data_IF_722190213461
#
_entry.id   IF_722190213461
#
_cell.length_a   1.000
_cell.length_b   1.000
_cell.length_c   1.000
_cell.angle_alpha   90.00
_cell.angle_beta   90.00
_cell.angle_gamma   90.00
#
_symmetry.space_group_name_H-M   'P 1'
#
loop_
_entity.id
_entity.type
_entity.pdbx_description
1 polymer ?
#
# COMPACT_ATOMS: atom_id res chain seq x y z
N UNK A 1 16.97 -1.47 -3.05
CA UNK A 1 17.19 0.01 -3.94
C UNK A 1 18.15 0.03 -5.56
N UNK A 2 17.68 0.71 -6.37
CA UNK A 2 18.67 0.89 -7.85
C UNK A 2 17.95 -0.41 -9.01
N UNK A 3 18.83 -0.34 -9.70
CA UNK A 3 18.00 -1.20 -10.92
C UNK A 3 17.44 -2.17 -11.18
N UNK A 4 16.88 -2.50 -11.00
CA UNK A 4 15.83 -3.57 -11.31
C UNK A 4 15.74 -4.60 -9.56
N UNK A 5 15.59 -3.60 -8.80
CA UNK A 5 15.59 -3.89 -7.28
C UNK A 5 14.14 -4.81 -7.16
N UNK A 6 13.19 -4.98 -8.03
CA UNK A 6 11.79 -5.55 -7.72
C UNK A 6 12.40 -6.77 -7.94
N UNK A 7 13.32 -7.64 -8.91
CA UNK A 7 13.44 -8.78 -8.92
C UNK A 7 14.01 -9.45 -7.80
N UNK A 8 14.54 -8.74 -6.65
CA UNK A 8 14.46 -9.69 -5.65
C UNK A 8 13.79 -9.66 -4.52
N UNK A 9 12.39 -8.81 -4.86
CA UNK A 9 11.13 -8.82 -3.64
C UNK A 9 10.46 -10.30 -3.75
N UNK A 10 10.48 -11.03 -4.77
CA UNK A 10 9.56 -12.44 -4.69
C UNK A 10 10.26 -13.38 -3.80
N UNK A 11 11.55 -13.16 -3.50
CA UNK A 11 12.53 -14.16 -2.68
C UNK A 11 12.37 -13.62 -1.62
N UNK A 12 12.53 -12.58 -1.11
CA UNK A 12 12.64 -11.72 0.07
C UNK A 12 11.01 -12.32 0.64
N UNK A 13 9.58 -12.50 0.11
CA UNK A 13 8.84 -12.33 0.07
C UNK A 13 8.24 -14.09 0.76
N UNK A 14 8.77 -14.65 -0.42
CA UNK A 14 8.83 -16.50 0.04
C UNK A 14 9.23 -16.90 1.16
N UNK A 15 10.42 -15.66 1.37
CA UNK A 15 10.94 -16.20 3.06
C UNK A 15 10.09 -15.89 4.26
N UNK A 16 8.63 -15.31 3.94
CA UNK A 16 7.75 -15.11 4.91
C UNK A 16 6.50 -16.01 4.76
N UNK A 17 6.24 -15.87 5.95
CA UNK A 17 4.68 -16.19 6.07
C UNK A 17 3.39 -15.96 5.51
N UNK A 18 3.47 -15.26 4.29
CA UNK A 18 2.91 -14.26 3.64
C UNK A 18 2.45 -15.26 2.17
N UNK A 19 0.84 -15.23 1.91
CA UNK A 19 0.60 -16.19 1.10
C UNK A 19 -0.38 -15.37 -0.24
N UNK A 20 -1.28 -14.18 -0.18
CA UNK A 20 -1.72 -13.88 -0.88
C UNK A 20 -2.23 -11.73 -0.64
N UNK A 21 -1.45 -10.94 -1.33
CA UNK A 21 -1.26 -9.85 -1.34
C UNK A 21 -2.42 -9.36 -1.93
N UNK A 22 -3.16 -7.89 -1.14
CA UNK A 22 -3.53 -7.00 -1.90
C UNK A 22 -2.85 -5.83 -2.36
N UNK A 23 -2.96 -5.62 -4.20
CA UNK A 23 -1.78 -4.86 -5.19
C UNK A 23 -2.74 -3.51 -4.66
N UNK A 24 -2.38 -2.03 -3.99
CA UNK A 24 -3.32 -1.38 -4.28
C UNK A 24 -2.39 -0.25 -4.89
N UNK A 25 -3.27 0.24 -6.07
CA UNK A 25 -2.30 1.29 -6.88
C UNK A 25 -4.00 2.49 -8.09
N UNK A 26 -3.02 3.07 -8.58
CA UNK A 26 -3.90 3.84 -9.62
C UNK A 26 -4.15 2.92 -10.44
N UNK A 27 -5.45 3.28 -11.59
CA UNK A 27 -5.29 3.08 -12.81
C UNK A 27 -4.99 3.43 -13.85
N UNK A 28 -4.16 4.15 -14.13
CA UNK A 28 -3.12 4.42 -15.28
C UNK A 28 -1.61 3.21 -14.84
N UNK A 29 -1.26 3.11 -13.66
CA UNK A 29 -0.61 2.18 -13.51
C UNK A 29 -0.41 0.65 -14.46
N UNK A 30 -1.97 0.36 -13.83
CA UNK A 30 -2.77 -0.80 -14.33
C UNK A 30 -2.80 -0.78 -15.89
N UNK A 31 -3.41 0.18 -16.24
CA UNK A 31 -3.20 0.72 -17.64
C UNK A 31 -2.67 0.75 -18.97
N UNK A 32 -1.22 0.95 -18.21
CA UNK A 32 0.58 1.02 -19.16
C UNK A 32 0.93 -0.23 -18.75
N UNK A 33 0.78 -1.37 -18.25
CA UNK A 33 1.17 -2.47 -17.37
C UNK A 33 2.15 -2.50 -16.52
N UNK A 34 2.26 -1.13 -16.23
CA UNK A 34 3.66 -1.14 -15.12
C UNK A 34 3.74 -2.21 -13.86
N UNK A 35 2.50 -2.12 -13.52
CA UNK A 35 1.94 -3.60 -12.47
C UNK A 35 2.63 -5.10 -12.67
N UNK A 36 2.63 -5.17 -14.32
CA UNK A 36 2.60 -6.35 -14.48
C UNK A 36 4.69 -6.60 -14.31
N UNK A 37 5.25 -5.46 -13.49
CA UNK A 37 6.50 -6.16 -13.87
C UNK A 37 6.61 -6.50 -11.93
N UNK A 38 5.29 -6.19 -11.21
CA UNK A 38 5.20 -6.88 -9.53
C UNK A 38 4.38 -8.04 -10.06
N UNK A 39 3.52 -8.09 -10.46
CA UNK A 39 2.74 -9.24 -10.95
C UNK A 39 3.66 -10.68 -11.51
N UNK A 40 4.21 -10.28 -12.31
CA UNK A 40 5.41 -11.73 -12.98
C UNK A 40 6.10 -11.90 -11.74
N UNK A 41 6.87 -11.04 -11.00
CA UNK A 41 7.39 -11.33 -9.97
C UNK A 41 7.15 -12.06 -8.79
N UNK A 42 5.85 -11.82 -8.87
CA UNK A 42 4.99 -12.70 -7.53
C UNK A 42 4.35 -14.00 -8.11
N UNK A 43 4.12 -14.32 -9.42
CA UNK A 43 3.67 -15.59 -9.79
C UNK A 43 4.74 -16.53 -10.35
N UNK A 44 6.19 -15.95 -10.63
CA UNK A 44 7.04 -16.46 -10.56
C UNK A 44 7.66 -17.15 -8.85
N UNK A 45 7.31 -16.88 -7.45
CA UNK A 45 7.26 -17.05 -6.24
C UNK A 45 6.34 -17.71 -6.08
N UNK A 46 4.97 -17.89 -6.87
CA UNK A 46 3.69 -18.74 -6.22
C UNK A 46 3.09 -17.92 -5.45
N UNK A 47 3.30 -16.23 -5.11
CA UNK A 47 2.67 -15.59 -4.48
C UNK A 47 0.91 -14.91 -4.90
N UNK A 48 0.09 -15.30 -4.59
CA UNK A 48 -1.04 -14.99 -5.11
C UNK A 48 -1.66 -13.57 -4.68
N UNK A 49 -2.59 -13.19 -5.60
CA UNK A 49 -2.67 -11.75 -5.73
C UNK A 49 -3.97 -10.85 -6.08
N UNK A 50 -4.70 -9.76 -5.68
CA UNK A 50 -5.61 -9.35 -6.01
C UNK A 50 -5.28 -7.81 -6.27
N UNK A 51 -5.61 -7.08 -7.26
CA UNK A 51 -5.36 -5.78 -7.73
C UNK A 51 -6.74 -4.44 -6.91
N UNK A 52 -6.24 -3.95 -6.54
CA UNK A 52 -7.32 -2.90 -6.06
C UNK A 52 -6.72 -1.44 -7.03
N UNK A 53 -7.45 -1.16 -8.37
CA UNK A 53 -6.33 -0.04 -8.93
C UNK A 53 -7.27 1.24 -8.82
N UNK A 54 -8.17 1.57 -8.18
CA UNK A 54 -8.71 2.53 -7.70
C UNK A 54 -8.37 4.08 -7.02
N UNK A 55 -7.12 3.57 -6.16
CA UNK A 55 -6.82 4.69 -6.04
C UNK A 55 -6.59 6.18 -7.00
N UNK A 56 -7.19 7.15 -6.08
CA UNK A 56 -7.17 8.69 -6.90
C UNK A 56 -6.17 9.51 -6.26
N UNK A 57 -5.25 10.21 -6.87
CA UNK A 57 -4.53 11.54 -6.05
C UNK A 57 -5.44 12.20 -5.28
N UNK A 58 -4.46 12.33 -4.14
CA UNK A 58 -5.38 12.50 -2.83
C UNK A 58 -6.04 11.77 -2.30
N UNK A 59 -5.78 10.46 -1.79
CA UNK A 59 -6.32 8.98 -1.48
C UNK A 59 -7.26 9.49 -0.33
N UNK A 60 -8.99 9.08 -0.15
CA UNK A 60 -9.70 8.98 0.28
C UNK A 60 -10.59 7.94 1.23
N UNK A 61 -11.22 8.28 2.21
CA UNK A 61 -11.21 7.59 3.02
C UNK A 61 -12.13 6.37 2.19
N UNK A 62 -13.11 6.37 1.52
CA UNK A 62 -13.42 5.40 0.51
C UNK A 62 -12.97 4.62 -0.14
N UNK A 63 -11.95 5.19 -0.67
CA UNK A 63 -10.52 4.18 -1.63
C UNK A 63 -10.07 3.20 -0.12
N UNK A 64 -9.98 3.55 0.91
CA UNK A 64 -9.46 2.40 2.01
C UNK A 64 -10.83 1.71 2.64
N UNK A 65 -12.02 1.90 2.51
CA UNK A 65 -12.95 1.11 2.68
C UNK A 65 -12.84 0.12 1.09
N UNK A 66 -12.84 0.61 0.53
CA UNK A 66 -12.80 -0.32 -0.91
C UNK A 66 -12.05 -1.04 -1.00
N UNK A 67 -10.68 -0.29 -0.35
CA UNK A 67 -9.69 -1.83 -0.39
C UNK A 67 -9.61 -2.82 0.48
N UNK A 68 -10.22 -2.39 1.77
CA UNK A 68 -10.20 -2.75 3.26
C UNK A 68 -11.58 -3.93 2.37
N UNK A 69 -12.73 -3.87 1.49
CA UNK A 69 -13.65 -4.78 1.09
C UNK A 69 -13.26 -5.84 0.36
N UNK A 70 -12.31 -5.17 -1.05
CA UNK A 70 -11.83 -5.91 -1.63
C UNK A 70 -10.51 -7.10 -0.47
N UNK A 71 -9.67 -6.35 -0.04
CA UNK A 71 -8.82 -7.64 1.50
C UNK A 71 -9.57 -8.64 1.60
N UNK A 72 -10.58 -8.07 2.19
CA UNK A 72 -11.42 -9.20 3.05
C UNK A 72 -12.09 -10.47 1.89
N UNK A 73 -12.63 -10.26 0.77
CA UNK A 73 -13.26 -10.72 -0.24
C UNK A 73 -12.08 -11.66 -0.74
N UNK A 74 -10.88 -10.88 -0.99
CA UNK A 74 -10.06 -12.31 -1.69
C UNK A 74 -9.65 -13.00 -0.40
N UNK A 75 -9.46 -12.81 0.64
CA UNK A 75 -8.95 -13.34 1.83
C UNK A 75 -7.26 -13.03 1.78
N UNK A 76 -7.06 -11.68 1.31
CA UNK A 76 -5.44 -11.60 1.43
C UNK A 76 -4.91 -11.11 2.70
N UNK A 77 -3.73 -11.90 2.85
CA UNK A 77 -3.12 -12.01 4.23
C UNK A 77 -2.06 -10.70 4.03
N UNK A 78 -1.90 -9.61 3.31
CA UNK A 78 -0.65 -8.59 3.25
C UNK A 78 -1.16 -7.59 2.20
N UNK A 79 -0.05 -6.31 2.34
CA UNK A 79 -0.68 -5.08 1.44
C UNK A 79 0.36 -4.63 0.73
N UNK A 80 0.49 -4.76 -0.47
CA UNK A 80 1.28 -4.28 -1.10
C UNK A 80 0.97 -3.12 -1.95
N UNK A 81 2.12 -1.81 -2.14
CA UNK A 81 1.41 -0.58 -2.55
C UNK A 81 2.49 -0.35 -3.70
N UNK A 82 1.52 -0.36 -5.18
CA UNK A 82 2.77 0.33 -6.02
C UNK A 82 2.19 1.79 -6.88
N UNK A 83 3.26 2.23 -6.63
CA UNK A 83 2.70 3.62 -7.17
C UNK A 83 3.98 4.86 -6.90
N UNK A 84 3.04 5.85 -6.39
CA UNK A 84 3.57 6.98 -5.80
C UNK A 84 3.15 7.45 -4.85
N UNK A 85 2.83 8.73 -3.53
CA UNK A 85 2.63 9.09 -2.38
C UNK A 85 0.68 8.52 -1.98
N UNK A 86 0.02 8.84 -3.43
CA UNK A 86 -1.26 8.68 -3.02
C UNK A 86 -1.41 6.80 -2.62
N UNK A 87 -1.04 6.00 -3.28
CA UNK A 87 -1.10 4.61 -3.34
C UNK A 87 -0.54 4.09 -2.10
N UNK A 88 0.30 4.58 -1.69
CA UNK A 88 1.29 4.08 -0.51
C UNK A 88 0.69 4.89 1.10
N UNK A 89 0.02 5.99 0.62
CA UNK A 89 -0.96 6.49 1.82
C UNK A 89 -2.41 5.58 1.97
N UNK A 90 -2.92 5.22 0.93
CA UNK A 90 -4.29 4.24 0.62
C UNK A 90 -3.50 3.11 1.32
N UNK A 91 -2.72 2.64 0.96
CA UNK A 91 -2.24 0.74 1.37
C UNK A 91 -1.91 1.13 2.63
N UNK A 92 -1.24 2.29 3.50
CA UNK A 92 -1.32 2.20 4.92
C UNK A 92 -2.49 2.21 5.39
N UNK A 93 -3.35 3.55 5.59
CA UNK A 93 -4.92 3.04 5.59
C UNK A 93 -5.55 1.37 6.08
N UNK A 94 -5.26 1.26 4.46
CA UNK A 94 -6.01 -0.54 4.94
C UNK A 94 -4.90 -1.24 5.08
N UNK A 95 -4.34 -0.81 5.63
CA UNK A 95 -3.74 -2.29 6.34
C UNK A 95 -3.80 -2.16 8.01
N UNK A 96 -3.39 -0.85 8.18
CA UNK A 96 -3.58 -0.62 9.59
C UNK A 96 -4.95 -0.59 10.12
N UNK A 97 -5.92 -0.42 9.08
CA UNK A 97 -7.50 -0.19 9.62
C UNK A 97 -7.60 -1.95 9.57
N UNK A 98 -7.24 -2.99 8.55
CA UNK A 98 -7.30 -4.02 8.55
C UNK A 98 -7.37 -4.79 9.74
N UNK A 99 -5.84 -4.55 10.44
CA UNK A 99 -5.36 -4.97 11.97
C UNK A 99 -6.28 -4.42 13.04
N UNK A 100 -6.65 -3.01 13.28
CA UNK A 100 -7.13 -2.90 14.49
C UNK A 100 -8.31 -2.44 14.04
N UNK A 101 -9.14 -2.42 13.11
CA UNK A 101 -10.32 -2.22 12.77
C UNK A 101 -10.74 -0.34 13.24
N UNK A 102 -11.84 -0.61 13.35
CA UNK A 102 -12.82 0.98 13.31
C UNK A 102 -12.43 1.75 12.03
N UNK A 103 -12.50 2.94 11.89
CA UNK A 103 -12.51 4.10 10.33
C UNK A 103 -10.80 4.58 10.80
N UNK A 104 -10.65 4.73 9.74
CA UNK A 104 -9.00 5.40 9.17
C UNK A 104 -9.24 6.82 10.34
N UNK A 105 -9.90 7.70 10.20
CA UNK A 105 -10.43 9.08 11.08
C UNK A 105 -10.29 9.09 12.06
N UNK A 106 -10.38 7.28 13.28
CA UNK A 106 -10.22 7.24 14.66
C UNK A 106 -9.23 7.47 14.59
N UNK A 107 -8.07 7.16 13.98
CA UNK A 107 -6.44 7.17 14.15
C UNK A 107 -6.04 8.66 13.48
N UNK A 108 -6.81 9.38 12.93
CA UNK A 108 -6.13 11.03 12.87
C UNK A 108 -6.54 11.74 14.51
N UNK A 109 -7.41 11.48 15.02
CA UNK A 109 -7.31 11.87 16.76
C UNK A 109 -6.30 12.19 17.84
N UNK A 110 -4.79 11.71 17.80
CA UNK A 110 -3.60 11.74 18.19
C UNK A 110 -2.58 11.04 17.32
N UNK A 111 -1.27 10.67 17.90
CA UNK A 111 -0.08 10.09 17.22
C UNK A 111 -0.03 8.67 17.71
N UNK A 112 -0.09 8.00 16.92
CA UNK A 112 0.64 6.78 17.53
C UNK A 112 -0.69 5.50 18.11
N UNK A 113 -1.74 6.28 17.64
CA UNK A 113 -3.32 5.65 18.42
C UNK A 113 -3.69 3.79 17.81
N UNK A 114 -2.76 3.97 16.95
CA UNK A 114 -3.10 2.32 16.40
C UNK A 114 -2.86 1.34 18.00
N UNK A 115 -3.33 0.39 18.14
CA UNK A 115 -2.95 -0.58 18.97
C UNK A 115 -2.15 -1.62 19.06
N UNK A 116 -2.29 -1.99 17.56
CA UNK A 116 -1.82 -3.61 16.49
C UNK A 116 -0.34 -3.03 15.95
N UNK A 117 0.16 -3.46 15.43
CA UNK A 117 1.25 -3.45 14.58
C UNK A 117 -0.02 -4.06 13.17
N UNK A 118 0.04 -2.85 11.97
CA UNK A 118 -0.68 -2.84 10.44
C UNK A 118 -0.17 -4.72 10.03
N UNK A 119 -1.17 -4.61 9.48
CA UNK A 119 -0.92 -5.60 8.21
C UNK A 119 0.29 -5.91 7.26
N UNK A 120 1.32 -6.58 7.32
CA UNK A 120 2.36 -6.65 6.89
C UNK A 120 1.99 -5.86 5.24
N UNK A 121 3.06 -4.69 5.22
CA UNK A 121 3.20 -3.99 3.98
C UNK A 121 4.17 -3.98 3.48
N UNK A 122 4.00 -3.97 2.57
CA UNK A 122 5.14 -4.08 1.10
C UNK A 122 5.03 -2.41 0.34
N UNK A 123 5.82 -1.74 -0.29
CA UNK A 123 5.45 -0.74 -1.05
C UNK A 123 6.75 -0.64 -2.33
N UNK A 124 6.38 -0.61 -3.59
CA UNK A 124 6.82 -0.12 -4.56
C UNK A 124 6.71 1.29 -4.89
N UNK A 125 7.66 2.32 -4.72
CA UNK A 125 7.47 3.41 -5.20
C UNK A 125 7.73 3.52 -6.78
N UNK A 126 7.14 4.46 -7.27
CA UNK A 126 7.19 4.50 -8.63
C UNK A 126 7.67 6.22 -9.15
N UNK A 127 7.77 7.05 -7.74
CA UNK A 127 7.99 8.47 -8.59
C UNK A 127 9.44 9.26 -7.20
N UNK A 128 10.04 9.95 -7.48
CA UNK A 128 11.20 10.28 -7.31
C UNK A 128 10.64 11.70 -6.73
N UNK A 129 10.28 12.01 -4.91
CA UNK A 129 9.53 12.79 -4.34
C UNK A 129 9.33 12.56 -3.18
N UNK A 130 7.98 11.97 -3.05
CA UNK A 130 7.26 11.57 -1.95
C UNK A 130 7.81 11.40 -0.52
N UNK A 131 8.89 10.02 -0.93
CA UNK A 131 9.10 9.59 -0.18
C UNK A 131 8.36 8.83 1.04
N UNK A 132 6.94 8.56 0.95
CA UNK A 132 5.79 8.01 1.47
C UNK A 132 6.18 6.35 1.66
N UNK A 133 6.81 5.70 0.90
CA UNK A 133 7.20 4.43 0.86
C UNK A 133 8.21 4.12 2.15
N UNK A 134 8.11 4.80 2.89
CA UNK A 134 9.37 5.00 4.24
C UNK A 134 8.77 5.68 5.35
N UNK A 135 7.64 6.53 5.16
CA UNK A 135 7.32 7.30 6.18
C UNK A 135 6.67 6.84 6.92
N UNK A 136 6.53 7.07 8.37
CA UNK A 136 5.22 7.22 9.55
C UNK A 136 4.04 7.76 9.59
N UNK A 137 3.43 8.24 8.48
CA UNK A 137 1.90 9.08 8.13
C UNK A 137 1.68 8.90 6.85
N UNK A 138 0.13 8.92 7.00
CA UNK A 138 -0.20 9.12 5.99
C UNK A 138 -1.33 10.19 5.56
N UNK A 139 -1.68 10.78 4.10
CA UNK A 139 -2.60 12.76 4.51
C UNK A 139 -3.61 11.75 3.47
N UNK A 140 -4.94 11.66 4.29
CA UNK A 140 -6.63 10.96 3.56
C UNK A 140 -6.86 12.33 3.43
N UNK A 141 -7.83 11.92 2.51
CA UNK A 141 -9.01 12.82 2.25
C UNK A 141 -10.21 13.06 2.50
N UNK A 142 -11.08 13.85 3.38
CA UNK A 142 -12.17 13.81 3.86
C UNK A 142 -13.36 14.36 2.71
N UNK A 143 -14.20 13.17 2.57
CA UNK A 143 -15.12 13.53 1.10
C UNK A 143 -16.00 14.31 1.24
N UNK A 144 -16.27 14.76 2.62
CA UNK A 144 -17.51 15.63 3.63
C UNK A 144 -17.02 16.99 3.13
N UNK A 145 -15.84 17.68 3.06
CA UNK A 145 -15.41 18.49 3.04
C UNK A 145 -14.25 18.68 2.44
N UNK A 146 -13.64 17.86 1.91
CA UNK A 146 -12.44 18.08 0.71
C UNK A 146 -11.05 18.40 1.94
N UNK A 147 -11.30 18.28 2.74
CA UNK A 147 -9.82 18.53 4.05
C UNK A 147 -8.73 17.58 3.70
N UNK A 148 -8.22 17.68 3.63
CA UNK A 148 -7.17 16.99 4.14
C UNK A 148 -6.04 16.69 5.51
N UNK A 149 -6.28 15.87 6.09
CA UNK A 149 -5.78 15.22 7.60
C UNK A 149 -4.56 14.23 7.30
N UNK A 150 -3.77 14.51 8.64
CA UNK A 150 -2.63 13.41 8.57
C UNK A 150 -2.86 12.63 9.41
N UNK A 151 -2.78 11.18 9.18
CA UNK A 151 -2.51 10.09 10.57
C UNK A 151 -1.39 9.83 10.64
N UNK A 152 -0.41 9.54 11.81
CA UNK A 152 0.52 9.59 12.41
C UNK A 152 0.58 8.36 12.54
N UNK A 153 1.39 7.59 12.36
CA UNK A 153 1.76 5.83 13.19
C UNK A 153 2.56 5.19 12.84
N UNK A 154 3.60 4.90 14.08
CA UNK A 154 4.85 3.67 14.34
C UNK A 154 4.50 2.81 13.47
N UNK A 155 3.28 2.55 13.85
CA UNK A 155 2.71 1.30 12.84
C UNK A 155 2.65 0.96 11.15
N UNK A 156 2.69 2.29 10.45
CA UNK A 156 2.63 2.63 8.93
C UNK A 156 3.93 2.17 8.45
N UNK A 157 5.13 2.15 9.32
CA UNK A 157 6.31 1.84 8.34
C UNK A 157 6.20 0.36 7.60
N UNK A 158 6.40 0.60 5.96
CA UNK A 158 6.64 -0.58 5.64
C UNK A 158 7.55 -1.84 6.62
N UNK A 159 7.52 -3.33 6.17
CA UNK A 159 8.20 -4.29 6.55
C UNK A 159 9.18 -4.60 5.46
N UNK A 160 9.10 -3.86 3.76
CA UNK A 160 10.25 -4.01 2.71
C UNK A 160 9.90 -2.46 1.90
N UNK A 161 10.68 -1.99 1.26
CA UNK A 161 10.60 -0.74 0.28
C UNK A 161 11.45 -0.46 -0.37
N UNK A 162 10.57 -0.62 -1.59
CA UNK A 162 11.42 -0.76 -3.15
C UNK A 162 11.34 0.39 -4.05
N UNK A 163 12.68 0.67 -4.37
CA UNK A 163 12.80 2.02 -4.98
C UNK A 163 13.60 1.24 -6.07
N UNK A 164 13.08 0.79 -7.42
CA UNK A 164 13.95 0.73 -9.01
C UNK A 164 13.43 1.66 -9.72
N UNK A 165 14.44 1.83 -10.57
CA UNK A 165 15.04 3.06 -11.10
C UNK A 165 13.93 2.88 -12.67
N UNK A 166 14.14 1.66 -12.98
CA UNK A 166 13.32 1.13 -13.95
C UNK A 166 11.39 1.36 -14.11
N UNK A 167 10.99 1.70 -12.66
CA UNK A 167 9.60 1.73 -12.51
C UNK A 167 9.50 2.90 -11.82
N UNK A 168 10.13 3.88 -12.41
CA UNK A 168 10.08 5.45 -11.97
C UNK A 168 9.59 5.94 -12.84
N UNK A 169 8.43 6.88 -12.65
CA UNK A 169 7.47 7.67 -13.86
C UNK A 169 7.57 9.28 -13.70
#
# INVERSE_FOLDING_TARGET
MGQNAIQSLGAELANKELSKALIVTDSVLVEIGLVDRLTDELKKHNIDFAIYGGVKPNPTEQNIEDGLALLAQENCDFVISFGGGSSHDAAKGIALVAANGGHIRDYSKGVHTSKKPQLPLVTINTTAGTASEMTVFAIITNEADETKYPVVDKHFTPIIAVNDSELMV
#
